data_IF_725293820660
#
_entry.id   IF_725293820660
#
_cell.length_a   1.000
_cell.length_b   1.000
_cell.length_c   1.000
_cell.angle_alpha   90.00
_cell.angle_beta   90.00
_cell.angle_gamma   90.00
#
_symmetry.space_group_name_H-M   'P 1'
#
loop_
_entity.id
_entity.type
_entity.pdbx_description
1 polymer ?
#
# COMPACT_ATOMS: atom_id res chain seq x y z
N UNK A 1 34.68 9.67 -16.12
CA UNK A 1 33.17 9.21 -16.51
C UNK A 1 32.50 10.40 -16.48
N UNK A 2 31.37 10.86 -17.03
CA UNK A 2 29.94 11.63 -16.26
C UNK A 2 28.98 10.35 -15.88
N UNK A 3 28.32 10.91 -14.56
CA UNK A 3 27.57 9.79 -14.05
C UNK A 3 26.32 9.83 -15.23
N UNK A 4 25.92 8.78 -15.76
CA UNK A 4 24.84 8.79 -16.30
C UNK A 4 23.68 9.25 -15.36
N UNK A 5 23.27 10.43 -15.94
CA UNK A 5 22.01 11.12 -15.29
C UNK A 5 21.02 9.90 -15.69
N UNK A 6 20.15 9.85 -14.29
CA UNK A 6 19.25 8.25 -14.38
C UNK A 6 17.88 9.30 -14.98
N UNK A 7 16.94 8.50 -16.01
CA UNK A 7 15.90 8.55 -16.47
C UNK A 7 14.86 9.38 -15.73
N UNK A 8 14.30 9.74 -16.23
CA UNK A 8 13.30 10.23 -15.15
C UNK A 8 11.96 9.38 -14.70
N UNK A 9 12.05 9.10 -13.87
CA UNK A 9 11.18 7.86 -13.12
C UNK A 9 9.60 8.57 -12.57
N UNK A 10 8.49 8.37 -12.80
CA UNK A 10 7.22 9.00 -12.66
C UNK A 10 6.54 7.76 -11.83
N UNK A 11 6.31 8.62 -10.49
CA UNK A 11 5.33 7.61 -9.87
C UNK A 11 4.13 7.73 -9.43
N UNK A 12 3.06 6.99 -9.99
CA UNK A 12 1.69 7.59 -9.52
C UNK A 12 0.99 6.97 -7.75
N UNK A 13 0.68 7.64 -7.06
CA UNK A 13 0.13 7.81 -5.99
C UNK A 13 -1.45 7.81 -5.48
N UNK A 14 -1.70 6.90 -5.00
CA UNK A 14 -3.02 7.23 -4.73
C UNK A 14 -3.34 6.80 -2.74
N UNK A 15 -4.20 7.19 -2.26
CA UNK A 15 -4.47 6.77 -1.26
C UNK A 15 -6.18 6.84 -0.72
N UNK A 16 -6.62 6.43 0.12
CA UNK A 16 -8.13 5.84 0.16
C UNK A 16 -9.03 6.74 0.87
N UNK A 17 -10.13 7.29 0.42
CA UNK A 17 -10.91 8.25 1.15
C UNK A 17 -11.41 7.46 2.74
N UNK A 18 -12.41 8.24 3.26
CA UNK A 18 -13.22 7.66 4.50
C UNK A 18 -13.93 6.36 4.43
N UNK A 19 -13.68 5.49 5.56
CA UNK A 19 -14.51 4.14 5.80
C UNK A 19 -14.44 4.09 7.12
N UNK A 20 -15.00 2.86 7.63
CA UNK A 20 -15.79 2.16 8.38
C UNK A 20 -14.81 2.78 10.13
N UNK A 21 -15.24 3.80 10.43
CA UNK A 21 -14.58 4.49 12.34
C UNK A 21 -13.86 5.55 11.88
N UNK A 22 -13.27 5.33 10.77
CA UNK A 22 -11.85 6.26 9.93
C UNK A 22 -12.63 7.31 8.84
N UNK A 23 -12.51 8.57 9.57
CA UNK A 23 -13.34 9.56 9.06
C UNK A 23 -12.65 10.64 8.33
N UNK A 24 -11.03 10.24 8.38
CA UNK A 24 -9.75 11.18 8.11
C UNK A 24 -8.95 10.21 7.89
N UNK A 25 -8.84 9.57 6.87
CA UNK A 25 -8.15 8.02 6.41
C UNK A 25 -6.69 8.71 6.24
N UNK A 26 -5.67 8.32 7.11
CA UNK A 26 -4.39 8.54 7.32
C UNK A 26 -3.66 8.63 5.51
N UNK A 27 -4.07 6.99 5.01
CA UNK A 27 -3.41 6.85 3.66
C UNK A 27 -3.82 8.23 2.63
N UNK A 28 -5.31 8.64 2.70
CA UNK A 28 -5.38 9.81 1.78
C UNK A 28 -4.61 11.22 2.67
N UNK A 29 -4.39 11.31 3.90
CA UNK A 29 -3.68 12.00 4.30
C UNK A 29 -2.31 12.41 4.20
N UNK A 30 -1.69 11.18 3.82
CA UNK A 30 -0.51 11.40 3.56
C UNK A 30 -0.19 11.60 2.01
N UNK A 31 -1.02 10.84 1.33
CA UNK A 31 -0.73 10.88 -0.12
C UNK A 31 -1.13 12.46 -1.13
N UNK A 32 -2.68 13.30 -0.27
CA UNK A 32 -2.46 14.76 -0.75
C UNK A 32 -1.07 15.52 -0.31
N UNK A 33 -0.85 14.79 0.65
CA UNK A 33 0.33 16.40 1.22
C UNK A 33 1.76 15.58 0.52
N UNK A 34 2.00 14.85 -0.23
CA UNK A 34 3.42 14.40 -1.46
C UNK A 34 3.63 15.62 -2.02
N UNK A 35 4.88 16.20 -2.04
CA UNK A 35 5.32 17.29 -2.83
C UNK A 35 5.40 16.11 -4.48
N UNK A 36 5.20 17.24 -5.41
CA UNK A 36 5.46 16.43 -6.86
C UNK A 36 6.72 16.30 -7.21
N UNK A 37 7.90 16.47 -6.84
CA UNK A 37 9.14 16.29 -6.86
C UNK A 37 9.68 16.04 -6.00
N UNK A 38 10.50 15.08 -5.82
CA UNK A 38 11.06 14.31 -3.92
C UNK A 38 12.65 14.40 -4.91
N UNK A 39 13.61 14.98 -5.99
CA UNK A 39 14.38 15.03 -6.38
C UNK A 39 15.07 13.62 -6.86
N UNK A 40 16.15 13.63 -7.13
CA UNK A 40 16.82 12.37 -7.84
C UNK A 40 16.07 11.74 -9.38
N UNK A 41 15.65 12.83 -9.90
CA UNK A 41 14.71 12.36 -11.08
C UNK A 41 13.58 11.84 -11.07
N UNK A 42 13.33 12.25 -9.97
CA UNK A 42 11.70 11.33 -9.60
C UNK A 42 10.84 12.60 -9.25
N UNK A 43 9.56 12.22 -10.25
CA UNK A 43 8.16 12.76 -10.74
C UNK A 43 7.03 12.02 -9.83
N UNK A 44 6.13 12.52 -8.76
CA UNK A 44 4.45 12.11 -8.50
C UNK A 44 3.97 12.46 -9.06
N UNK A 45 3.08 11.61 -8.98
CA UNK A 45 1.90 12.24 -9.81
C UNK A 45 0.73 11.64 -8.33
N UNK A 46 0.12 12.66 -7.83
CA UNK A 46 -1.13 11.77 -6.52
C UNK A 46 -2.31 12.35 -7.48
N UNK A 47 -3.01 11.34 -7.08
CA UNK A 47 -4.72 11.06 -7.96
C UNK A 47 -4.84 12.42 -6.96
N UNK A 48 -5.84 13.15 -7.79
CA UNK A 48 -6.27 14.41 -6.80
C UNK A 48 -7.49 14.13 -5.67
N UNK A 49 -8.14 12.83 -5.85
CA UNK A 49 -8.94 12.83 -5.17
C UNK A 49 -8.94 11.16 -4.12
N UNK A 50 -9.39 11.40 -3.29
CA UNK A 50 -9.32 10.00 -2.48
C UNK A 50 -9.97 8.78 -2.88
N UNK A 51 -9.26 7.63 -3.34
CA UNK A 51 -10.06 6.76 -3.98
C UNK A 51 -11.33 6.47 -2.85
N UNK A 52 -12.01 6.20 -3.36
CA UNK A 52 -13.18 5.58 -2.87
C UNK A 52 -12.91 4.14 -2.22
N UNK A 53 -13.49 3.59 -1.07
CA UNK A 53 -13.24 2.61 -0.55
C UNK A 53 -14.14 1.63 -1.10
N UNK A 54 -14.67 1.65 -2.51
CA UNK A 54 -15.67 0.96 -3.26
C UNK A 54 -15.25 -0.23 -4.16
N UNK A 55 -15.72 -1.19 -4.83
CA UNK A 55 -14.84 -2.05 -5.77
C UNK A 55 -15.23 -1.15 -7.29
N UNK A 56 -16.25 -0.53 -7.74
CA UNK A 56 -16.25 -0.13 -8.77
C UNK A 56 -15.61 0.81 -9.49
N UNK A 57 -15.76 1.60 -8.43
CA UNK A 57 -14.19 2.94 -8.62
C UNK A 57 -13.22 2.48 -9.20
N UNK A 58 -12.56 1.61 -8.23
CA UNK A 58 -11.05 0.77 -8.41
C UNK A 58 -11.27 0.91 -10.08
N UNK A 59 -11.88 -0.32 -10.32
CA UNK A 59 -12.33 -0.83 -11.24
C UNK A 59 -11.98 0.31 -12.85
N UNK A 60 -12.93 1.13 -12.60
CA UNK A 60 -12.57 2.73 -13.85
C UNK A 60 -11.53 3.12 -13.31
N UNK A 61 -10.91 3.75 -11.94
CA UNK A 61 -9.93 4.84 -11.96
C UNK A 61 -8.62 4.25 -12.03
N UNK A 62 -8.36 2.84 -11.75
CA UNK A 62 -6.65 2.43 -12.14
C UNK A 62 -6.41 2.66 -13.60
N UNK A 63 -7.47 2.02 -14.38
CA UNK A 63 -7.18 2.08 -15.64
C UNK A 63 -6.92 3.18 -16.69
N UNK A 64 -7.75 4.23 -16.35
CA UNK A 64 -7.34 5.79 -16.95
C UNK A 64 -6.81 6.16 -15.75
N UNK A 65 -6.04 6.17 -14.46
CA UNK A 65 -4.72 6.54 -14.00
C UNK A 65 -3.17 5.95 -14.89
N UNK A 66 -3.11 4.26 -15.13
CA UNK A 66 -2.14 3.85 -15.81
C UNK A 66 -2.08 4.20 -17.12
N UNK A 67 -2.96 4.67 -17.99
CA UNK A 67 -3.28 5.28 -19.63
C UNK A 67 -2.87 6.26 -19.57
N UNK A 68 -3.66 7.28 -18.78
CA UNK A 68 -3.25 8.76 -18.69
C UNK A 68 -1.53 9.04 -18.18
N UNK A 69 -1.10 8.23 -17.55
CA UNK A 69 -0.37 8.85 -16.80
C UNK A 69 1.30 7.88 -16.95
N UNK A 70 0.81 6.99 -17.57
CA UNK A 70 1.88 5.70 -17.76
C UNK A 70 3.23 6.01 -16.40
N UNK A 71 2.68 5.43 -15.49
CA UNK A 71 3.72 5.53 -14.17
C UNK A 71 4.66 4.17 -14.73
N UNK A 72 6.45 4.65 -14.52
CA UNK A 72 6.65 3.50 -13.94
C UNK A 72 6.94 2.80 -12.52
N UNK A 73 6.50 3.13 -11.52
CA UNK A 73 5.65 2.88 -10.44
C UNK A 73 4.27 3.15 -9.93
N UNK A 74 3.20 1.88 -9.43
CA UNK A 74 2.36 2.77 -8.68
C UNK A 74 2.22 2.36 -7.46
N UNK A 75 2.33 3.41 -6.26
CA UNK A 75 2.44 3.34 -4.97
C UNK A 75 1.06 3.90 -4.61
N UNK A 76 0.17 2.43 -3.93
CA UNK A 76 -1.13 2.03 -3.70
C UNK A 76 -1.00 2.81 -1.46
N UNK A 77 -1.90 3.83 -1.11
CA UNK A 77 -1.23 4.02 0.67
C UNK A 77 -2.81 3.12 0.68
N UNK A 78 -2.57 2.10 1.85
CA UNK A 78 -4.11 1.80 2.47
C UNK A 78 -3.56 2.05 4.07
N UNK A 79 -4.66 2.40 4.96
CA UNK A 79 -4.46 1.95 6.30
C UNK A 79 -5.03 0.95 7.03
N UNK A 80 -4.02 0.29 7.46
CA UNK A 80 -4.35 -1.22 8.57
C UNK A 80 -4.58 -0.88 9.93
N UNK A 81 -5.70 -1.48 10.12
CA UNK A 81 -6.43 -1.17 11.44
C UNK A 81 -5.25 -2.03 12.58
N UNK A 82 -5.30 -1.74 14.05
CA UNK A 82 -4.29 -2.41 14.50
C UNK A 82 -2.65 -2.54 14.34
N UNK A 83 -2.30 -2.11 13.39
CA UNK A 83 -0.64 -2.09 12.64
C UNK A 83 -0.18 -0.38 13.67
N UNK A 84 1.10 -0.60 14.26
CA UNK A 84 1.63 0.47 14.65
C UNK A 84 2.86 0.79 13.90
N UNK A 85 3.37 0.01 12.81
CA UNK A 85 4.17 0.44 11.91
C UNK A 85 4.04 0.48 10.40
N UNK A 86 4.47 0.78 9.42
CA UNK A 86 4.63 1.00 8.02
C UNK A 86 4.77 -0.23 7.60
N UNK A 87 3.98 -0.22 6.56
CA UNK A 87 5.02 -1.84 5.63
C UNK A 87 4.83 -1.71 4.51
N UNK A 88 5.60 -2.24 3.69
CA UNK A 88 5.56 -2.64 2.28
C UNK A 88 4.69 -4.02 2.03
N UNK A 89 3.83 -4.49 1.04
CA UNK A 89 3.40 -5.58 1.21
C UNK A 89 4.02 -6.53 -0.43
N UNK A 90 3.92 -7.33 -0.25
CA UNK A 90 4.37 -8.23 -1.18
C UNK A 90 3.59 -8.81 -2.22
N UNK A 91 2.36 -9.69 -1.91
CA UNK A 91 1.44 -10.35 -3.03
C UNK A 91 0.12 -9.44 -2.44
N UNK A 92 -0.71 -9.67 -3.95
CA UNK A 92 -2.31 -9.64 -3.55
C UNK A 92 -2.83 -10.91 -4.55
N UNK A 93 -3.88 -10.96 -4.09
CA UNK A 93 -5.05 -12.25 -4.16
C UNK A 93 -6.05 -11.79 -4.98
N UNK A 94 -7.04 -12.46 -5.77
CA UNK A 94 -7.57 -13.00 -6.44
C UNK A 94 -8.82 -13.96 -5.71
N UNK A 95 -10.15 -13.60 -6.18
CA UNK A 95 -11.34 -13.98 -5.53
C UNK A 95 -11.75 -14.25 -4.20
N UNK A 96 -11.68 -13.25 -3.07
CA UNK A 96 -11.76 -13.39 -1.84
C UNK A 96 -12.26 -11.98 -1.27
N UNK A 97 -13.18 -11.19 -2.08
CA UNK A 97 -13.70 -9.86 -2.06
C UNK A 97 -15.61 -10.38 -1.94
N UNK A 98 -15.34 -11.53 -1.77
CA UNK A 98 -17.12 -11.44 -1.60
C UNK A 98 -17.64 -11.91 -0.46
N UNK A 99 -17.02 -11.22 0.34
CA UNK A 99 -17.75 -11.11 1.81
C UNK A 99 -17.93 -9.65 2.30
N UNK A 100 -16.13 -8.80 1.98
CA UNK A 100 -16.31 -7.58 2.53
C UNK A 100 -17.10 -6.93 1.95
N UNK A 101 -18.28 -6.14 2.73
CA UNK A 101 -19.02 -5.12 1.87
C UNK A 101 -18.74 -3.87 1.46
N UNK A 102 -18.47 -3.36 0.87
CA UNK A 102 -17.77 -1.52 0.72
C UNK A 102 -18.76 -0.35 1.03
N UNK A 103 -18.06 1.08 0.81
CA UNK A 103 -18.99 2.03 1.45
C UNK A 103 -20.35 2.02 1.12
N UNK A 104 -20.52 1.56 -0.27
CA UNK A 104 -21.43 1.64 -0.73
C UNK A 104 -22.96 0.12 -0.35
N UNK A 105 -22.33 -0.39 0.34
CA UNK A 105 -22.90 -1.75 0.75
C UNK A 105 -22.45 -2.62 0.04
N UNK A 106 -21.83 -2.32 -1.27
CA UNK A 106 -21.71 -3.60 -2.53
C UNK A 106 -20.76 -5.10 -2.11
N UNK A 107 -20.35 -5.86 -2.45
CA UNK A 107 -19.21 -6.89 -2.61
C UNK A 107 -19.35 -7.14 -3.86
N UNK A 108 -17.75 -7.69 -4.06
CA UNK A 108 -17.26 -8.30 -5.36
C UNK A 108 -17.14 -9.65 -5.56
N UNK A 109 -18.40 -10.10 -6.19
CA UNK A 109 -18.75 -11.48 -6.52
C UNK A 109 -17.62 -11.92 -7.41
N UNK A 110 -16.94 -13.70 -6.57
CA UNK A 110 -15.74 -14.04 -7.64
C UNK A 110 -16.41 -14.28 -9.17
N UNK A 111 -17.61 -14.84 -9.18
CA UNK A 111 -17.76 -14.63 -10.65
C UNK A 111 -17.71 -13.35 -11.45
N UNK A 112 -17.41 -12.46 -11.22
CA UNK A 112 -17.32 -10.78 -12.07
C UNK A 112 -15.89 -11.13 -11.78
N UNK A 113 -14.94 -11.39 -10.87
CA UNK A 113 -13.46 -11.68 -10.57
C UNK A 113 -13.23 -12.55 -11.63
N UNK A 114 -13.96 -13.57 -12.20
CA UNK A 114 -12.81 -14.82 -13.08
C UNK A 114 -13.57 -13.80 -14.32
N UNK A 115 -14.82 -13.15 -14.92
CA UNK A 115 -14.96 -12.36 -16.19
C UNK A 115 -13.82 -11.87 -16.08
N UNK A 116 -13.37 -11.01 -15.31
CA UNK A 116 -12.00 -9.80 -15.63
C UNK A 116 -10.72 -10.17 -15.15
N UNK A 117 -10.56 -11.16 -14.67
CA UNK A 117 -8.63 -12.05 -14.43
C UNK A 117 -9.02 -13.24 -14.55
N UNK A 118 -10.17 -14.11 -14.81
CA UNK A 118 -9.40 -15.45 -15.29
C UNK A 118 -8.54 -16.35 -15.90
N UNK A 119 -7.97 -14.93 -16.40
CA UNK A 119 -6.24 -15.22 -17.07
C UNK A 119 -5.45 -15.28 -16.68
N UNK A 120 -5.35 -14.41 -15.13
CA UNK A 120 -4.64 -13.99 -14.60
C UNK A 120 -4.08 -15.09 -13.75
N UNK A 121 -2.94 -14.83 -12.80
CA UNK A 121 -2.51 -15.90 -12.07
C UNK A 121 -3.29 -15.21 -10.07
N UNK A 122 -3.64 -16.23 -9.71
CA UNK A 122 -4.60 -15.75 -8.66
C UNK A 122 -3.88 -15.40 -7.67
N UNK A 123 -2.73 -15.39 -7.73
CA UNK A 123 -1.80 -14.20 -6.86
C UNK A 123 -0.61 -13.77 -8.00
N UNK A 124 -0.52 -12.50 -7.08
CA UNK A 124 0.35 -11.63 -8.01
C UNK A 124 0.91 -11.07 -6.83
N UNK A 125 2.62 -11.11 -7.43
CA UNK A 125 3.95 -10.31 -6.87
C UNK A 125 4.07 -9.05 -6.90
N UNK A 126 4.95 -7.81 -6.79
CA UNK A 126 5.47 -7.01 -7.07
C UNK A 126 6.87 -7.79 -7.42
N UNK A 127 7.44 -7.04 -8.70
CA UNK A 127 8.90 -7.76 -9.05
C UNK A 127 10.10 -6.91 -8.15
N UNK A 128 9.92 -5.88 -7.94
CA UNK A 128 10.73 -5.20 -7.22
C UNK A 128 11.50 -5.59 -5.62
N UNK A 129 12.11 -5.77 -5.54
CA UNK A 129 12.83 -6.54 -3.96
C UNK A 129 12.85 -5.58 -3.35
N UNK A 130 11.62 -6.22 -2.75
CA UNK A 130 11.05 -5.18 -1.26
C UNK A 130 12.01 -5.53 -0.14
N UNK A 131 12.50 -6.84 -0.36
CA UNK A 131 13.72 -6.29 1.00
C UNK A 131 14.86 -5.56 0.88
N UNK A 132 15.79 -5.57 -0.24
CA UNK A 132 16.47 -4.73 -0.41
C UNK A 132 15.50 -3.09 -0.46
N UNK A 133 14.23 -2.80 -0.67
CA UNK A 133 13.66 -1.76 -0.37
C UNK A 133 13.59 -1.27 1.13
N UNK A 134 13.45 -2.40 1.85
CA UNK A 134 13.32 -2.15 3.32
C UNK A 134 14.41 -2.40 4.19
N UNK A 135 15.29 -2.66 3.89
CA UNK A 135 17.02 -2.19 4.39
C UNK A 135 17.30 -0.79 3.93
N UNK A 136 16.61 -0.18 2.49
CA UNK A 136 17.24 1.07 2.22
C UNK A 136 16.54 2.35 3.30
N UNK A 137 15.04 1.11 3.06
CA UNK A 137 13.99 2.37 3.71
C UNK A 137 14.60 2.83 5.41
N UNK A 138 14.62 1.83 6.15
CA UNK A 138 14.95 1.62 7.69
C UNK A 138 16.18 2.57 7.92
N UNK A 139 17.12 2.43 7.31
CA UNK A 139 18.40 2.98 6.69
C UNK A 139 17.99 4.68 6.55
N UNK A 140 17.21 5.33 6.08
CA UNK A 140 16.72 6.49 5.78
C UNK A 140 15.96 6.85 6.84
N UNK A 141 15.00 5.91 7.49
CA UNK A 141 13.91 6.86 8.56
C UNK A 141 14.99 6.18 10.18
N UNK A 142 16.14 5.98 10.02
CA UNK A 142 16.76 5.60 11.36
C UNK A 142 17.06 7.07 12.29
N UNK A 143 17.05 8.22 11.64
CA UNK A 143 16.58 9.24 12.09
C UNK A 143 15.20 9.80 12.96
N UNK A 144 14.78 9.30 11.75
CA UNK A 144 13.08 10.14 12.31
C UNK A 144 13.08 9.66 13.50
N UNK A 145 12.14 10.71 14.54
CA UNK A 145 11.49 10.54 15.98
C UNK A 145 10.08 10.19 15.45
N UNK A 146 10.04 8.75 15.64
CA UNK A 146 8.10 8.62 15.94
C UNK A 146 7.32 9.34 17.53
N UNK A 147 6.44 9.83 17.10
CA UNK A 147 5.62 10.76 18.15
C UNK A 147 5.09 9.22 18.96
N UNK A 148 6.01 8.93 20.21
CA UNK A 148 5.75 7.26 20.55
C UNK A 148 4.53 7.88 21.35
N UNK A 149 3.35 6.77 20.98
CA UNK A 149 2.06 7.19 21.69
C UNK A 149 1.76 7.44 23.16
N UNK A 150 2.24 8.97 23.73
CA UNK A 150 1.86 9.77 24.62
C UNK A 150 0.66 9.66 25.25
N UNK A 151 -0.07 9.07 25.16
CA UNK A 151 -1.70 9.53 25.74
C UNK A 151 -2.95 8.68 24.65
N UNK A 152 -3.55 7.71 25.98
CA UNK A 152 -4.56 7.06 25.00
C UNK A 152 -5.20 7.18 24.01
N UNK A 153 -4.77 6.21 23.07
CA UNK A 153 -5.54 5.92 21.83
C UNK A 153 -7.02 6.10 21.68
N UNK A 154 -7.50 7.02 20.53
CA UNK A 154 -9.46 6.47 20.37
C UNK A 154 -10.26 5.40 20.53
N UNK A 155 -9.09 4.48 20.59
CA UNK A 155 -9.69 2.74 20.60
C UNK A 155 -10.39 2.69 22.82
N UNK A 156 -9.28 3.57 23.53
CA UNK A 156 -9.36 3.66 24.29
C UNK A 156 -11.05 4.23 24.89
N UNK A 157 -11.36 5.71 24.24
CA UNK A 157 -12.41 6.24 23.97
C UNK A 157 -13.73 5.81 23.85
N UNK A 158 -13.72 4.81 22.64
CA UNK A 158 -15.09 4.34 22.21
C UNK A 158 -15.41 3.02 22.96
N UNK A 159 -14.54 2.01 24.05
CA UNK A 159 -15.00 1.24 24.95
C UNK A 159 -15.46 1.70 26.21
N UNK A 160 -16.48 2.90 26.10
CA UNK A 160 -17.01 3.04 27.18
C UNK A 160 -18.47 3.33 27.42
N UNK A 161 -19.02 2.77 25.98
CA UNK A 161 -20.15 2.34 25.85
C UNK A 161 -20.35 0.94 25.85
N UNK A 162 -20.90 1.09 26.89
CA UNK A 162 -21.28 -1.06 27.68
C UNK A 162 -22.21 -1.40 26.91
N UNK A 163 -22.63 -2.40 26.07
CA UNK A 163 -23.42 -3.15 25.40
C UNK A 163 -23.04 -4.55 25.72
N UNK A 164 -23.43 -5.28 26.29
CA UNK A 164 -22.90 -6.67 27.16
C UNK A 164 -23.31 -7.79 26.24
N UNK A 165 -22.64 -8.10 25.43
CA UNK A 165 -22.52 -9.46 24.62
C UNK A 165 -21.99 -10.20 24.55
N UNK A 166 -22.90 -11.44 25.70
CA UNK A 166 -21.81 -13.24 25.87
C UNK A 166 -21.57 -13.55 24.67
N UNK A 167 -20.77 -13.67 24.02
CA UNK A 167 -20.19 -14.71 23.05
C UNK A 167 -19.50 -15.59 23.74
N UNK A 168 -19.97 -17.57 23.62
CA UNK A 168 -19.56 -18.38 23.67
C UNK A 168 -18.36 -18.87 23.37
N UNK A 169 -17.16 -19.26 24.27
CA UNK A 169 -16.12 -19.76 23.71
C UNK A 169 -15.55 -20.91 22.51
N UNK A 170 -16.48 -20.71 21.67
CA UNK A 170 -16.72 -22.49 20.86
C UNK A 170 -16.32 -22.10 19.24
N UNK A 171 -15.48 -21.07 18.98
CA UNK A 171 -15.36 -20.75 17.49
C UNK A 171 -13.84 -20.14 17.50
N UNK A 172 -12.79 -20.56 17.35
CA UNK A 172 -11.14 -19.97 16.93
C UNK A 172 -10.46 -21.15 17.47
N UNK A 173 -10.10 -22.18 16.70
CA UNK A 173 -9.25 -22.91 17.03
C UNK A 173 -8.75 -22.84 15.42
N UNK A 174 -7.93 -22.20 14.73
CA UNK A 174 -6.81 -22.35 13.73
C UNK A 174 -5.29 -22.16 14.19
N UNK A 175 -4.93 -23.42 13.55
CA UNK A 175 -3.36 -23.74 14.12
C UNK A 175 -2.49 -22.60 13.51
N UNK A 176 -1.72 -21.69 14.14
CA UNK A 176 -0.76 -21.20 14.11
C UNK A 176 0.67 -22.70 13.77
N UNK A 177 0.73 -22.80 12.64
CA UNK A 177 1.64 -23.61 11.78
C UNK A 177 2.51 -22.86 10.57
N UNK A 178 3.61 -22.96 10.49
CA UNK A 178 4.82 -22.32 9.50
C UNK A 178 4.61 -21.34 8.62
N UNK A 179 5.00 -20.34 9.33
CA UNK A 179 5.57 -19.36 8.30
C UNK A 179 7.00 -19.46 9.44
N UNK A 180 8.06 -19.24 8.00
CA UNK A 180 9.53 -18.99 8.54
C UNK A 180 9.75 -17.50 8.91
N UNK A 181 10.13 -17.40 10.18
CA UNK A 181 10.43 -15.96 11.07
C UNK A 181 12.08 -16.05 10.05
N UNK A 182 11.88 -14.51 9.01
CA UNK A 182 13.19 -14.40 8.89
C UNK A 182 13.09 -12.67 9.82
N UNK A 183 14.43 -12.97 10.48
CA UNK A 183 15.06 -11.95 11.37
C UNK A 183 14.82 -10.73 11.19
N UNK A 184 13.59 -9.88 10.91
CA UNK A 184 13.06 -8.53 11.03
C UNK A 184 13.38 -8.09 12.88
N UNK A 185 13.64 -7.07 13.68
CA UNK A 185 13.49 -6.84 15.10
C UNK A 185 12.31 -6.16 15.09
N UNK A 186 11.20 -6.81 15.64
CA UNK A 186 9.74 -6.41 15.75
C UNK A 186 9.55 -5.04 16.67
N UNK A 187 11.11 -4.40 16.57
CA UNK A 187 10.87 -3.14 17.23
C UNK A 187 10.72 -2.45 16.33
N UNK A 188 11.36 -2.24 14.43
CA UNK A 188 11.47 -1.19 13.27
C UNK A 188 9.98 -0.94 13.14
N UNK A 189 10.07 0.39 13.10
CA UNK A 189 8.74 1.05 12.37
C UNK A 189 8.41 0.81 10.98
N UNK A 190 9.19 0.54 9.79
CA UNK A 190 9.20 0.13 8.83
C UNK A 190 9.55 -1.43 8.35
N UNK A 191 8.82 -1.75 8.12
CA UNK A 191 8.83 -3.67 7.56
C UNK A 191 8.23 -3.87 6.43
N UNK A 192 8.84 -4.89 5.79
CA UNK A 192 8.37 -6.30 5.01
C UNK A 192 7.04 -6.71 5.97
N UNK A 193 6.18 -7.03 4.45
CA UNK A 193 4.99 -7.70 5.32
C UNK A 193 4.17 -8.56 3.21
N UNK A 194 3.66 -9.39 3.96
CA UNK A 194 3.03 -10.32 2.75
C UNK A 194 1.32 -10.68 3.02
N UNK A 195 1.01 -9.72 3.54
CA UNK A 195 -0.56 -9.46 4.54
C UNK A 195 -1.19 -8.32 3.83
N UNK A 196 -1.39 -8.21 3.09
CA UNK A 196 -2.34 -6.65 2.20
C UNK A 196 -3.67 -7.20 2.68
N UNK A 197 -4.23 -7.89 2.72
CA UNK A 197 -5.64 -8.41 3.51
C UNK A 197 -6.33 -9.21 2.21
N UNK A 198 -7.66 -8.88 2.69
CA UNK A 198 -9.14 -9.65 1.51
C UNK A 198 -9.30 -8.64 1.23
N UNK A 199 -9.51 -7.36 1.48
CA UNK A 199 -11.04 -5.90 1.28
C UNK A 199 -9.95 -4.94 0.00
N UNK A 200 -10.54 -3.76 0.44
CA UNK A 200 -10.20 -2.96 -0.93
C UNK A 200 -8.42 -2.52 -1.45
N UNK A 201 -7.46 -2.48 -0.26
CA UNK A 201 -6.38 -2.80 0.17
C UNK A 201 -5.66 -3.93 -1.08
N UNK A 202 -6.67 -5.07 -1.11
CA UNK A 202 -5.46 -6.13 -1.51
C UNK A 202 -6.41 -5.73 -3.10
N UNK A 203 -7.42 -5.39 -3.61
CA UNK A 203 -7.98 -5.46 -4.37
C UNK A 203 -7.81 -4.28 -5.26
N UNK A 204 -7.31 -3.12 -5.12
CA UNK A 204 -7.05 -2.12 -5.72
C UNK A 204 -5.27 -2.28 -6.28
N UNK A 205 -4.57 -2.85 -5.09
CA UNK A 205 -3.33 -3.71 -5.62
C UNK A 205 -3.19 -4.54 -6.65
N UNK A 206 -4.18 -6.05 -6.42
CA UNK A 206 -4.37 -6.61 -7.75
C UNK A 206 -4.65 -5.99 -9.07
N UNK A 207 -5.92 -5.36 -8.16
CA UNK A 207 -5.90 -4.31 -9.82
C UNK A 207 -4.69 -3.68 -10.53
N UNK A 208 -3.76 -2.84 -10.08
CA UNK A 208 -3.18 -2.32 -10.43
C UNK A 208 -1.87 -3.12 -10.85
N UNK A 209 -1.48 -4.40 -10.17
CA UNK A 209 -0.43 -5.09 -10.73
C UNK A 209 -1.00 -5.84 -11.97
N UNK A 210 -2.41 -6.48 -12.28
CA UNK A 210 -3.24 -6.83 -13.53
C UNK A 210 -3.04 -5.29 -14.90
N UNK A 211 -3.26 -4.19 -14.13
CA UNK A 211 -2.85 -3.02 -15.25
C UNK A 211 -1.61 -2.74 -15.52
N UNK A 212 -0.64 -2.86 -14.78
CA UNK A 212 0.49 -2.07 -15.00
C UNK A 212 1.06 -3.35 -16.14
N UNK A 213 1.22 -4.78 -15.53
CA UNK A 213 1.24 -5.69 -16.32
C UNK A 213 1.00 -5.58 -18.02
N UNK A 214 -0.08 -5.12 -18.32
CA UNK A 214 -0.49 -4.75 -19.90
C UNK A 214 0.65 -4.37 -20.78
N UNK A 215 1.57 -4.81 -21.37
CA UNK A 215 2.53 -4.15 -22.57
C UNK A 215 1.44 -2.96 -22.96
N UNK A 216 1.65 -1.64 -22.55
CA UNK A 216 1.08 -0.70 -22.96
C UNK A 216 2.05 0.21 -24.00
N UNK A 217 3.53 -0.12 -22.70
CA UNK A 217 4.49 0.73 -22.48
C UNK A 217 6.02 -0.20 -22.95
N UNK A 218 6.85 -0.10 -23.73
CA UNK A 218 8.04 -0.90 -24.25
C UNK A 218 8.90 -1.55 -22.83
N UNK A 219 8.89 0.03 -22.16
CA UNK A 219 9.40 -0.98 -20.80
C UNK A 219 8.94 -1.71 -19.41
N UNK A 220 9.46 -2.14 -18.50
CA UNK A 220 8.50 -3.23 -17.25
C UNK A 220 8.14 -2.00 -16.55
N UNK A 221 6.72 -2.05 -15.88
CA UNK A 221 6.22 -1.54 -14.71
C UNK A 221 6.06 -1.79 -13.68
N UNK A 222 5.98 -1.56 -12.22
CA UNK A 222 5.77 -2.11 -11.27
C UNK A 222 4.83 -1.45 -10.43
N UNK A 223 4.17 -2.28 -9.48
CA UNK A 223 3.29 -1.95 -8.55
C UNK A 223 3.91 -2.01 -7.12
N UNK A 224 3.42 -1.59 -6.02
CA UNK A 224 4.00 -1.48 -4.78
C UNK A 224 2.73 -1.00 -4.07
N UNK A 225 2.29 -1.59 -2.39
CA UNK A 225 1.07 -0.98 -2.21
C UNK A 225 1.76 -1.16 -0.48
N UNK A 226 1.59 0.07 0.05
CA UNK A 226 2.13 0.61 1.48
C UNK A 226 0.61 1.00 2.36
N UNK A 227 1.01 -0.13 3.56
CA UNK A 227 -0.14 -0.10 4.62
C UNK A 227 0.58 1.03 5.78
N UNK A 228 0.03 1.83 6.19
CA UNK A 228 -0.25 2.93 7.31
C UNK A 228 -0.54 2.71 8.49
N UNK A 229 -0.23 2.88 9.83
CA UNK A 229 -0.51 2.33 11.02
C UNK A 229 -1.57 3.70 11.13
N UNK A 230 -2.66 3.74 11.83
CA UNK A 230 -3.55 4.77 12.22
C UNK A 230 -3.08 5.95 12.56
N UNK A 231 -3.12 7.08 11.98
CA UNK A 231 -2.39 8.93 12.34
C UNK A 231 -3.68 9.51 12.48
N UNK A 232 -3.76 10.64 13.39
CA UNK A 232 -4.82 11.15 13.92
C UNK A 232 -4.16 13.27 13.65
N UNK A 233 -3.00 13.15 14.03
CA UNK A 233 -3.03 14.57 14.38
C UNK A 233 -1.66 14.89 12.93
N UNK A 234 -2.09 16.49 12.96
CA UNK A 234 -0.94 16.62 11.70
C UNK A 234 0.48 16.56 11.70
N UNK A 235 1.26 16.40 13.04
CA UNK A 235 2.47 16.38 13.24
C UNK A 235 2.62 14.48 12.79
N UNK A 236 1.50 13.27 13.13
CA UNK A 236 1.79 12.27 12.88
C UNK A 236 1.57 11.65 11.37
N UNK A 237 0.81 13.00 10.52
CA UNK A 237 0.24 12.70 9.48
C UNK A 237 1.37 13.20 8.39
N UNK A 238 2.74 14.46 9.13
CA UNK A 238 3.78 14.93 8.04
C UNK A 238 5.23 13.78 8.79
N UNK A 239 5.05 13.31 9.84
CA UNK A 239 5.78 12.27 9.65
C UNK A 239 5.62 10.78 8.43
N UNK A 240 4.15 10.97 8.71
CA UNK A 240 3.66 9.91 7.36
C UNK A 240 3.74 9.91 6.06
N UNK A 241 4.40 11.34 5.55
CA UNK A 241 4.78 11.88 4.71
C UNK A 241 5.91 11.92 4.83
N UNK A 242 7.05 12.16 5.41
CA UNK A 242 8.34 12.24 5.13
C UNK A 242 9.18 10.68 5.02
N UNK A 243 8.23 10.12 5.71
CA UNK A 243 8.18 8.30 5.67
C UNK A 243 8.03 7.86 4.17
N UNK A 244 6.87 8.11 3.87
CA UNK A 244 6.40 7.97 2.60
C UNK A 244 7.57 8.19 1.40
N UNK A 245 7.98 9.64 1.38
CA UNK A 245 8.87 10.11 0.65
C UNK A 245 10.26 9.12 0.89
N UNK A 246 10.71 8.87 1.79
CA UNK A 246 11.99 7.65 1.90
C UNK A 246 11.67 6.62 1.55
N UNK A 247 10.91 6.14 1.56
CA UNK A 247 9.81 4.74 1.20
C UNK A 247 10.02 4.80 -0.81
N UNK A 248 9.12 6.01 -1.52
CA UNK A 248 9.61 6.18 -2.65
C UNK A 248 11.27 6.19 -3.08
N UNK A 249 11.71 6.84 -2.42
CA UNK A 249 13.43 6.85 -2.58
C UNK A 249 14.01 5.85 -3.05
N UNK A 250 13.27 4.79 -1.79
CA UNK A 250 13.98 3.43 -1.92
C UNK A 250 13.49 2.55 -2.91
N UNK A 251 12.39 2.55 -3.08
CA UNK A 251 11.65 1.70 -3.96
C UNK A 251 12.37 2.47 -5.70
N UNK A 252 12.39 3.22 -5.65
CA UNK A 252 12.68 3.86 -7.21
C UNK A 252 14.17 3.68 -7.53
N UNK A 253 14.90 4.05 -6.10
CA UNK A 253 16.48 3.44 -6.33
C UNK A 253 16.63 1.97 -6.43
N UNK A 254 16.17 0.54 -5.42
CA UNK A 254 15.74 -0.37 -6.20
C UNK A 254 15.24 -0.95 -7.51
N UNK A 255 14.55 -0.58 -7.45
CA UNK A 255 13.80 -1.00 -9.22
C UNK A 255 14.77 -0.54 -10.10
N UNK A 256 15.02 0.67 -10.05
CA UNK A 256 16.22 1.54 -11.27
C UNK A 256 17.52 0.44 -11.45
N UNK A 257 18.62 0.04 -10.00
CA UNK A 257 19.14 -1.20 -9.96
C UNK A 257 19.06 -2.05 -10.42
N UNK A 258 17.35 -2.85 -10.11
CA UNK A 258 17.19 -4.10 -10.63
C UNK A 258 16.92 -3.99 -12.14
N UNK A 259 16.53 -3.33 -12.62
CA UNK A 259 16.43 -2.71 -14.16
C UNK A 259 17.70 -3.04 -14.67
N UNK A 260 18.57 -2.02 -13.98
CA UNK A 260 19.81 -1.89 -14.74
C UNK A 260 20.38 -3.09 -14.79
N UNK A 261 20.50 -4.05 -13.80
CA UNK A 261 21.10 -5.19 -13.85
C UNK A 261 20.55 -5.81 -14.62
N UNK A 262 19.17 -5.73 -15.25
CA UNK A 262 18.40 -6.88 -16.07
C UNK A 262 18.64 -6.18 -17.93
N UNK A 263 19.52 -5.53 -17.68
CA UNK A 263 20.27 -4.30 -19.19
C UNK A 263 18.05 -4.07 -19.82
N UNK A 264 17.57 -3.09 -19.21
CA UNK A 264 16.38 -2.59 -19.45
C UNK A 264 16.14 -1.07 -19.14
N UNK A 265 17.33 -0.90 -18.02
CA UNK A 265 17.74 1.09 -18.49
C UNK A 265 18.97 1.27 -19.10
#
# INVERSE_FOLDING_TARGET
MAPITSALTRVLVTGFGPFAGVPNNPSWGIASRLPTDIGNNITLFVHPEAVPVAYKPVLSTVPELVSDFQPDISLHIGVAEGRTYFAVEQTSRRGVYSYGRDVNGEVFPNADGEKLWGDQATVLSTDINLHGVVDEWQRRTAGVVWPKAGGTSVASKMASTQVEVKLREDVLKVEAGGLSSFEGDDDDDVRWSDNVGTYLCAFIYYTSMVEMSRETVGHRRDTAFMHVPLLVSEEELQMGVDITVELIQSLVGTWRDQRAAEGVL
#
